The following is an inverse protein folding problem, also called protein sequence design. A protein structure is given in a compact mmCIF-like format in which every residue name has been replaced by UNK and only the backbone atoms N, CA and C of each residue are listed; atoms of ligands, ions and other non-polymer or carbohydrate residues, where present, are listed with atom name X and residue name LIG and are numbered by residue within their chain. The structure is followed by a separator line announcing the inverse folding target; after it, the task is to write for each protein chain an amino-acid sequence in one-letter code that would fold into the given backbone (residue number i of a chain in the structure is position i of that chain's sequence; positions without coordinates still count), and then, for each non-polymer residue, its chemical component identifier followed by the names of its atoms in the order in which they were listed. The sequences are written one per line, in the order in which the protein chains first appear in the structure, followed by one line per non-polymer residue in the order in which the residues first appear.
data_IF_466191650047
#
_entry.id   IF_466191650047
#
_cell.length_a   1.000
_cell.length_b   1.000
_cell.length_c   1.000
_cell.angle_alpha   90.00
_cell.angle_beta   90.00
_cell.angle_gamma   90.00
#
_symmetry.space_group_name_H-M   'P 1'
#
loop_
_entity.id
_entity.type
_entity.pdbx_description
1 polymer ?
#
# COMPACT_ATOMS: atom_id res chain seq x y z
N UNK A 1 27.59 12.53 -0.07
CA UNK A 1 27.84 10.91 0.36
C UNK A 1 27.43 9.95 -0.11
N UNK A 2 27.98 9.65 -1.32
CA UNK A 2 27.80 8.83 -2.36
C UNK A 2 27.70 7.24 -1.31
N UNK A 3 26.61 6.72 -1.51
CA UNK A 3 26.39 5.38 -0.42
C UNK A 3 26.93 4.33 -1.74
N UNK A 4 27.99 3.73 -0.73
CA UNK A 4 28.23 2.56 -1.77
C UNK A 4 27.96 1.43 -1.23
N UNK A 5 27.76 0.30 -2.34
CA UNK A 5 26.57 -1.12 -1.61
C UNK A 5 27.43 -1.77 -0.29
N UNK A 6 26.65 -2.40 0.08
CA UNK A 6 26.94 -3.18 1.01
C UNK A 6 28.01 -4.21 0.77
N UNK A 7 28.80 -4.60 1.56
CA UNK A 7 29.82 -5.61 0.94
C UNK A 7 28.97 -6.70 1.33
N UNK A 8 28.09 -7.66 0.59
CA UNK A 8 27.29 -8.70 1.03
C UNK A 8 27.60 -9.88 -0.02
N UNK A 9 28.05 -10.82 0.34
CA UNK A 9 28.11 -12.07 0.10
C UNK A 9 27.11 -12.23 -0.39
N UNK A 10 26.33 -12.97 -1.88
CA UNK A 10 25.54 -13.33 -2.93
C UNK A 10 24.31 -11.68 -2.76
N UNK A 11 24.73 -10.92 -3.08
CA UNK A 11 23.68 -9.69 -3.70
C UNK A 11 22.30 -10.41 -4.31
N UNK A 12 22.43 -10.87 -4.93
CA UNK A 12 21.52 -12.04 -5.56
C UNK A 12 20.61 -12.30 -4.66
N UNK A 13 20.71 -13.45 -4.07
CA UNK A 13 19.93 -14.17 -3.06
C UNK A 13 19.31 -12.96 -1.86
N UNK A 14 20.20 -12.08 -1.61
CA UNK A 14 19.29 -10.67 -0.47
C UNK A 14 18.37 -10.22 -1.34
N UNK A 15 18.60 -9.66 -2.70
CA UNK A 15 17.78 -9.17 -3.68
C UNK A 15 16.02 -10.11 -3.85
N UNK A 16 16.05 -10.95 -3.83
CA UNK A 16 14.98 -12.01 -3.77
C UNK A 16 14.57 -12.28 -2.68
N UNK A 17 15.08 -11.98 -0.80
CA UNK A 17 14.37 -11.87 0.19
C UNK A 17 13.62 -10.90 0.22
N UNK A 18 14.40 -9.56 -0.22
CA UNK A 18 14.19 -8.36 0.07
C UNK A 18 12.54 -8.46 -0.75
N UNK A 19 12.62 -9.09 -1.75
CA UNK A 19 11.42 -8.87 -2.87
C UNK A 19 10.38 -9.98 -2.37
N UNK A 20 10.87 -10.96 -1.52
CA UNK A 20 9.94 -11.63 -1.24
C UNK A 20 9.27 -11.19 0.49
N UNK A 21 10.19 -10.52 1.16
CA UNK A 21 10.00 -9.87 2.20
C UNK A 21 8.71 -8.45 1.88
N UNK A 22 8.51 -7.59 0.41
CA UNK A 22 7.99 -7.17 0.13
C UNK A 22 6.39 -7.40 -0.18
N UNK A 23 6.41 -8.61 -1.01
CA UNK A 23 5.35 -9.33 -0.83
C UNK A 23 4.92 -9.71 0.06
N UNK A 24 5.20 -10.19 1.12
CA UNK A 24 4.83 -10.29 2.43
C UNK A 24 3.76 -8.94 2.96
N UNK A 25 4.64 -7.80 3.18
CA UNK A 25 4.19 -6.86 3.74
C UNK A 25 2.79 -6.40 2.69
N UNK A 26 2.61 -6.65 1.53
CA UNK A 26 1.69 -6.36 0.50
C UNK A 26 0.88 -7.13 1.15
N UNK A 27 1.15 -8.48 0.48
CA UNK A 27 0.07 -9.31 0.41
C UNK A 27 -0.49 -10.17 1.95
N UNK A 28 -0.13 -9.91 3.18
CA UNK A 28 -0.31 -10.68 4.72
C UNK A 28 -0.22 -9.42 5.41
N UNK A 29 0.42 -8.21 5.50
CA UNK A 29 0.35 -7.41 6.10
C UNK A 29 -0.54 -6.37 5.87
N UNK A 30 -0.44 -6.13 4.91
CA UNK A 30 -2.18 -5.35 3.99
C UNK A 30 -3.14 -6.36 3.92
N UNK A 31 -3.31 -6.90 3.97
CA UNK A 31 -4.52 -7.99 4.10
C UNK A 31 -4.97 -7.87 5.46
N UNK A 32 -4.27 -8.30 6.21
CA UNK A 32 -4.68 -8.50 7.81
C UNK A 32 -5.05 -7.32 8.52
N UNK A 33 -4.18 -5.72 8.24
CA UNK A 33 -5.01 -4.71 8.48
C UNK A 33 -6.03 -4.22 7.99
N UNK A 34 -6.16 -4.67 6.58
CA UNK A 34 -7.42 -4.37 6.12
C UNK A 34 -8.52 -4.85 6.14
N UNK A 35 -8.44 -6.49 6.98
CA UNK A 35 -9.27 -7.10 7.18
C UNK A 35 -10.10 -6.37 8.80
N UNK A 36 -8.66 -6.22 9.67
CA UNK A 36 -9.35 -5.40 11.29
C UNK A 36 -9.40 -4.44 10.88
N UNK A 37 -10.20 -3.51 9.88
CA UNK A 37 -10.47 -1.84 9.64
C UNK A 37 -9.11 -0.90 10.16
N UNK A 38 -8.55 -1.17 10.81
CA UNK A 38 -7.11 -0.69 11.10
C UNK A 38 -6.82 0.80 10.43
N UNK A 39 -6.92 2.22 11.00
CA UNK A 39 -7.04 3.20 10.36
C UNK A 39 -5.67 3.23 10.07
N UNK A 40 -5.67 4.15 9.16
CA UNK A 40 -4.19 4.41 8.70
C UNK A 40 -3.00 3.12 7.85
N UNK A 41 -3.89 2.22 7.64
CA UNK A 41 -3.42 1.05 7.21
C UNK A 41 -2.19 1.11 6.00
N UNK A 42 -3.24 2.15 5.03
CA UNK A 42 -2.23 2.62 3.79
C UNK A 42 -1.13 3.40 3.99
N UNK A 43 -0.57 3.92 5.45
CA UNK A 43 0.53 4.39 5.57
C UNK A 43 1.61 3.56 5.91
N UNK A 44 1.16 2.30 6.91
CA UNK A 44 1.71 1.98 7.49
C UNK A 44 2.34 0.72 6.20
N UNK A 45 1.40 0.08 5.49
CA UNK A 45 2.17 -0.33 4.40
C UNK A 45 2.98 -0.13 3.34
N UNK A 46 2.44 1.13 2.89
CA UNK A 46 3.36 2.44 2.03
C UNK A 46 4.95 2.53 2.62
N UNK A 47 5.15 2.70 3.74
CA UNK A 47 5.98 3.44 4.90
C UNK A 47 7.36 2.34 4.51
N UNK A 48 6.61 0.72 4.66
CA UNK A 48 7.78 -0.27 5.29
C UNK A 48 7.86 -0.87 3.62
N UNK A 49 7.18 -0.79 2.80
CA UNK A 49 7.10 -0.66 1.24
C UNK A 49 8.26 0.20 0.69
N UNK A 50 7.86 1.53 1.18
CA UNK A 50 9.37 2.19 0.61
C UNK A 50 10.70 1.98 1.28
N UNK A 51 10.75 1.76 2.51
CA UNK A 51 11.92 0.34 3.30
C UNK A 51 12.50 -0.09 2.40
N UNK A 52 11.65 -0.95 2.02
CA UNK A 52 12.05 -2.15 1.34
C UNK A 52 12.02 -1.88 0.00
N UNK A 53 11.66 -1.09 -0.93
CA UNK A 53 12.36 -0.47 -2.21
C UNK A 53 13.66 -0.02 -2.25
N UNK A 54 13.82 0.90 -0.94
CA UNK A 54 15.10 1.23 -0.31
C UNK A 54 16.26 0.43 -0.63
N UNK A 55 16.13 -0.47 0.07
CA UNK A 55 16.53 -1.70 0.28
C UNK A 55 16.85 -2.62 -0.91
N UNK A 56 15.86 -2.52 -1.60
CA UNK A 56 16.15 -3.34 -3.51
C UNK A 56 17.61 -2.62 -4.40
N UNK A 57 17.00 -1.02 -3.87
CA UNK A 57 18.03 -0.25 -4.18
C UNK A 57 19.13 -0.25 -4.16
N UNK A 58 19.81 -1.24 -2.98
CA UNK A 58 21.13 -1.24 -2.34
C UNK A 58 21.62 -2.57 -2.80
N UNK A 59 20.78 -3.36 -3.01
CA UNK A 59 21.84 -4.96 -3.52
C UNK A 59 21.43 -5.10 -4.51
N UNK A 60 21.06 -4.22 -5.71
CA UNK A 60 20.95 -4.12 -7.07
C UNK A 60 21.54 -3.11 -7.93
N UNK A 61 22.27 -2.84 -9.16
CA UNK A 61 22.54 -1.65 -9.51
C UNK A 61 22.13 -1.50 -11.53
N UNK A 62 21.19 -2.67 -11.64
CA UNK A 62 20.72 -2.93 -12.16
C UNK A 62 19.17 -2.51 -12.72
N UNK A 63 19.20 -1.23 -14.25
CA UNK A 63 18.09 -0.76 -14.16
C UNK A 63 17.20 -1.76 -14.43
N UNK A 64 15.98 -1.72 -14.23
CA UNK A 64 14.48 -2.19 -14.17
C UNK A 64 14.43 -3.56 -13.48
N UNK A 65 15.57 -3.87 -12.02
CA UNK A 65 15.36 -4.47 -11.08
C UNK A 65 14.46 -4.29 -9.89
N UNK A 66 13.98 -2.72 -9.55
CA UNK A 66 12.71 -2.87 -8.95
C UNK A 66 11.76 -2.80 -9.65
N UNK A 67 11.20 -2.25 -10.80
CA UNK A 67 10.67 -3.11 -11.55
C UNK A 67 9.73 -3.96 -11.52
N UNK A 68 11.20 -5.17 -12.46
CA UNK A 68 11.11 -6.28 -11.95
C UNK A 68 10.23 -6.80 -10.82
N UNK A 69 11.22 -6.55 -9.24
CA UNK A 69 10.08 -6.87 -7.99
C UNK A 69 9.01 -6.76 -7.93
N UNK A 70 8.68 -5.35 -8.32
CA UNK A 70 7.30 -4.87 -8.15
C UNK A 70 6.15 -5.77 -9.00
N UNK A 71 6.49 -6.04 -10.42
CA UNK A 71 5.81 -7.39 -11.06
C UNK A 71 5.63 -8.53 -9.94
N UNK A 72 6.76 -9.12 -9.35
CA UNK A 72 7.02 -9.89 -8.94
C UNK A 72 5.63 -9.89 -7.57
N UNK A 73 5.96 -8.72 -7.18
CA UNK A 73 4.98 -8.62 -5.50
C UNK A 73 4.03 -8.54 -5.47
N UNK A 74 3.10 -7.54 -6.86
CA UNK A 74 1.65 -7.24 -7.52
C UNK A 74 1.56 -8.75 -7.75
N UNK A 75 1.95 -9.64 -8.33
CA UNK A 75 1.38 -10.92 -8.88
C UNK A 75 1.20 -11.41 -7.71
N UNK A 76 2.19 -11.98 -6.80
CA UNK A 76 2.01 -12.45 -5.14
C UNK A 76 0.92 -12.10 -4.76
N UNK A 77 0.89 -10.76 -4.34
CA UNK A 77 -0.45 -10.12 -3.96
C UNK A 77 -1.81 -10.14 -4.84
N UNK A 78 -1.77 -10.54 -5.81
CA UNK A 78 -2.94 -10.96 -6.64
C UNK A 78 -3.50 -12.37 -6.89
N UNK A 79 -2.36 -13.31 -6.21
CA UNK A 79 -2.12 -15.04 -5.76
C UNK A 79 -2.38 -14.93 -4.36
N UNK A 80 -2.24 -14.13 -3.56
CA UNK A 80 -2.79 -14.30 -2.21
C UNK A 80 -4.04 -13.68 -1.63
N UNK A 81 -3.98 -12.62 -2.37
CA UNK A 81 -5.19 -11.58 -1.73
C UNK A 81 -6.33 -11.30 -3.30
N UNK A 82 -6.71 -12.05 -3.65
CA UNK A 82 -7.15 -12.14 -5.06
C UNK A 82 -8.93 -10.87 -5.41
N UNK A 83 -9.01 -10.54 -4.14
CA UNK A 83 -10.47 -9.46 -3.80
C UNK A 83 -10.17 -8.22 -3.41
N UNK A 84 -8.28 -8.37 -3.26
CA UNK A 84 -7.80 -7.14 -2.59
C UNK A 84 -8.32 -5.65 -4.03
N UNK A 85 -8.53 -4.54 -3.80
CA UNK A 85 -9.52 -3.53 -4.44
C UNK A 85 -8.12 -3.11 -5.78
N UNK A 86 -8.51 -3.30 -6.73
CA UNK A 86 -7.66 -2.51 -8.18
C UNK A 86 -6.70 -1.53 -7.28
N UNK A 87 -7.22 -0.25 -6.57
CA UNK A 87 -6.39 0.78 -6.52
C UNK A 87 -5.18 0.46 -5.30
N UNK A 88 -4.99 -0.62 -4.79
CA UNK A 88 -4.27 -1.28 -4.47
C UNK A 88 -2.91 -1.78 -4.69
N UNK A 89 -3.39 -2.71 -5.77
CA UNK A 89 -2.14 -2.93 -6.83
C UNK A 89 -1.65 -1.85 -7.84
N UNK A 90 -3.10 -0.50 -8.20
CA UNK A 90 -2.09 0.34 -8.64
C UNK A 90 -1.39 1.30 -7.56
N UNK A 91 -1.34 1.57 -6.59
CA UNK A 91 -0.30 2.46 -5.50
C UNK A 91 0.56 1.56 -5.68
N UNK A 92 0.97 0.22 -5.46
CA UNK A 92 2.21 -0.67 -5.38
C UNK A 92 3.35 -0.78 -6.65
N UNK A 93 1.98 -0.50 -7.87
CA UNK A 93 3.02 -0.31 -9.29
C UNK A 93 3.77 1.05 -9.16
N UNK A 94 2.85 2.34 -9.17
CA UNK A 94 3.29 3.37 -8.46
C UNK A 94 4.58 3.27 -7.60
N UNK A 95 4.22 2.71 -6.54
CA UNK A 95 5.67 3.08 -5.83
C UNK A 95 6.89 2.46 -5.90
N UNK A 96 6.63 0.87 -7.07
CA UNK A 96 7.90 0.48 -7.82
C UNK A 96 8.20 1.28 -8.44
N UNK A 97 7.49 2.07 -9.65
CA UNK A 97 7.77 2.56 -10.94
C UNK A 97 8.49 3.72 -9.90
N UNK A 98 7.87 4.76 -8.98
CA UNK A 98 8.68 5.84 -8.76
C UNK A 98 9.91 5.59 -7.92
N UNK A 99 9.66 3.91 -6.97
CA UNK A 99 11.16 3.77 -6.29
C UNK A 99 12.39 3.70 -7.53
N UNK A 100 11.81 2.97 -8.58
CA UNK A 100 13.24 2.46 -9.60
C UNK A 100 13.70 4.32 -10.54
N UNK A 101 12.57 4.93 -10.74
CA UNK A 101 13.16 6.29 -10.90
C UNK A 101 13.93 7.16 -10.29
N UNK A 102 13.17 7.15 -8.93
CA UNK A 102 14.48 7.60 -7.87
C UNK A 102 15.58 6.79 -7.53
N UNK A 103 15.36 5.83 -7.32
CA UNK A 103 16.84 4.72 -6.81
C UNK A 103 17.97 4.84 -8.56
N UNK A 104 17.65 5.21 -9.63
CA UNK A 104 18.07 5.07 -10.43
C UNK A 104 19.38 5.40 -10.75
N UNK A 105 19.97 6.33 -9.70
CA UNK A 105 20.89 6.94 -9.29
C UNK A 105 21.20 7.18 -7.99
N UNK A 106 22.14 6.06 -7.10
CA UNK A 106 22.54 5.91 -5.85
C UNK A 106 23.41 7.02 -5.12
N UNK A 107 23.79 8.45 -6.17
CA UNK A 107 24.35 9.57 -5.53
C UNK A 107 23.23 10.78 -4.42
N UNK A 108 22.54 10.07 -4.81
CA UNK A 108 21.18 10.73 -4.12
C UNK A 108 20.27 10.14 -3.16
N UNK A 109 20.55 8.62 -3.06
CA UNK A 109 20.11 7.76 -2.16
C UNK A 109 18.98 8.50 -0.67
N UNK A 110 19.69 9.05 -0.03
CA UNK A 110 18.43 9.26 1.04
C UNK A 110 17.80 10.38 0.88
N UNK A 111 17.94 11.17 -0.49
CA UNK A 111 17.35 12.35 -0.84
C UNK A 111 15.84 11.47 -1.79
N UNK A 112 16.07 10.54 -2.22
CA UNK A 112 15.34 9.23 -3.00
C UNK A 112 14.74 8.80 -2.08
N UNK A 113 15.35 8.10 -1.02
CA UNK A 113 14.34 7.42 0.01
C UNK A 113 13.36 7.93 0.57
N UNK A 114 13.77 9.34 1.07
CA UNK A 114 13.09 10.32 2.06
C UNK A 114 11.60 10.49 0.61
N UNK A 115 11.82 10.99 -0.68
CA UNK A 115 10.99 11.65 -1.53
C UNK A 115 10.13 10.32 -1.52
N UNK A 116 10.18 9.01 -1.90
CA UNK A 116 9.40 7.69 -1.99
C UNK A 116 8.92 7.57 -1.23
N UNK A 117 9.12 7.80 -0.24
CA UNK A 117 8.44 7.60 1.48
C UNK A 117 7.14 8.70 1.39
N UNK A 118 7.55 9.60 1.51
CA UNK A 118 6.26 11.10 1.70
C UNK A 118 5.87 10.91 0.10
N UNK A 119 6.36 10.98 -1.04
CA UNK A 119 5.31 10.39 -2.04
C UNK A 119 4.33 9.43 -1.68
N UNK A 120 4.68 8.18 -1.50
CA UNK A 120 3.70 6.95 -1.57
C UNK A 120 2.86 7.22 -0.18
N UNK A 121 2.88 7.97 1.00
CA UNK A 121 2.23 8.69 1.61
C UNK A 121 1.05 9.62 1.08
N UNK A 122 1.57 10.34 0.58
CA UNK A 122 1.10 11.46 0.08
C UNK A 122 -0.33 11.16 -1.20
N UNK A 123 -0.07 9.99 -2.04
CA UNK A 123 -0.10 9.33 -3.07
C UNK A 123 -1.53 8.85 -1.96
N UNK A 124 -1.45 8.12 -1.10
CA UNK A 124 -2.37 7.53 -0.76
C UNK A 124 -3.38 8.23 -0.11
N UNK A 125 -2.93 9.38 0.86
CA UNK A 125 -3.69 10.43 0.98
C UNK A 125 -5.18 10.95 0.22
N UNK A 126 -4.30 12.03 -0.90
CA UNK A 126 -4.61 12.15 -2.10
C UNK A 126 -5.84 11.43 -2.71
N UNK A 127 -5.54 10.42 -2.91
CA UNK A 127 -6.40 8.96 -3.54
C UNK A 127 -7.68 9.12 -2.76
N UNK A 128 -7.77 9.08 -1.51
CA UNK A 128 -8.93 8.92 -0.69
C UNK A 128 -9.49 10.28 -0.57
N UNK A 129 -8.99 11.68 -0.54
CA UNK A 129 -9.64 12.73 -0.69
C UNK A 129 -10.58 13.09 -1.95
N UNK A 130 -9.53 12.47 -3.36
CA UNK A 130 -10.34 12.27 -4.41
C UNK A 130 -11.27 11.81 -4.71
N UNK A 131 -10.95 10.04 -4.04
CA UNK A 131 -12.25 9.29 -4.44
C UNK A 131 -13.74 10.05 -3.48
N UNK A 132 -13.57 10.62 -2.36
CA UNK A 132 -14.82 10.95 -1.70
C UNK A 132 -15.15 11.97 -2.15
N UNK A 133 -14.34 13.13 -2.64
CA UNK A 133 -14.91 14.30 -2.98
C UNK A 133 -15.35 13.75 -4.58
N UNK A 134 -14.99 13.03 -5.35
CA UNK A 134 -15.24 12.31 -6.53
C UNK A 134 -17.32 11.70 -5.96
N UNK A 135 -17.24 11.10 -5.33
CA UNK A 135 -18.66 10.36 -4.34
C UNK A 135 -19.57 11.35 -4.10
N UNK A 136 -18.90 12.05 -3.36
CA UNK A 136 -20.18 13.50 -2.73
C UNK A 136 -19.80 14.52 -3.12
N UNK A 137 -19.11 15.03 -4.02
CA UNK A 137 -18.92 17.01 -4.57
C UNK A 137 -18.29 17.30 -3.24
N UNK A 138 -18.51 18.97 -3.27
CA UNK A 138 -17.96 19.87 -2.54
C UNK A 138 -18.78 20.00 -1.20
N UNK A 139 -20.25 19.45 -1.63
CA UNK A 139 -21.24 18.98 -0.60
C UNK A 139 -20.80 18.43 0.80
N UNK A 140 -20.01 17.11 0.98
CA UNK A 140 -19.68 16.59 1.95
C UNK A 140 -18.60 18.14 2.80
N UNK A 141 -18.03 18.88 2.04
CA UNK A 141 -16.83 19.83 2.83
C UNK A 141 -17.54 20.78 3.27
N UNK A 142 -19.13 21.34 2.85
CA UNK A 142 -19.64 22.25 3.28
C UNK A 142 -20.66 21.97 4.02
N UNK A 143 -21.05 20.72 4.03
CA UNK A 143 -21.64 19.94 5.02
C UNK A 143 -21.16 20.09 6.84
N UNK A 144 -20.04 20.23 6.73
CA UNK A 144 -18.16 19.71 7.39
C UNK A 144 -18.31 21.13 8.39
N UNK A 145 -18.74 21.92 7.05
CA UNK A 145 -18.09 23.47 7.30
C UNK A 145 -19.30 23.90 8.33
N UNK A 146 -20.31 24.10 7.82
CA UNK A 146 -21.89 24.26 8.13
C UNK A 146 -21.79 23.36 9.98
N UNK A 147 -21.65 22.37 10.06
CA UNK A 147 -22.22 21.27 10.84
C UNK A 147 -20.82 22.41 11.91
N UNK A 148 -19.63 22.33 11.48
CA UNK A 148 -18.46 23.01 12.96
C UNK A 148 -19.32 24.05 13.46
N UNK A 149 -19.49 25.27 11.98
CA UNK A 149 -20.03 27.00 12.72
C UNK A 149 -20.98 26.61 13.44
N UNK A 150 -21.77 25.91 13.75
CA UNK A 150 -23.01 25.20 14.20
C UNK A 150 -23.02 25.42 15.61
N UNK A 151 -22.19 24.32 15.76
CA UNK A 151 -21.27 23.69 16.98
C UNK A 151 -20.74 25.34 17.46
N UNK A 152 -19.42 25.92 17.19
CA UNK A 152 -19.19 26.93 17.51
C UNK A 152 -20.14 27.87 18.25
N UNK A 153 -21.05 28.50 17.39
CA UNK A 153 -22.81 29.29 17.54
C UNK A 153 -23.02 29.02 18.63
N UNK A 154 -23.25 27.67 18.90
CA UNK A 154 -23.57 27.03 19.99
C UNK A 154 -22.78 26.96 21.12
N UNK A 155 -21.54 27.06 21.40
CA UNK A 155 -20.62 27.29 22.43
C UNK A 155 -20.07 29.05 22.36
N UNK A 156 -21.17 30.03 22.02
CA UNK A 156 -21.09 31.31 22.00
C UNK A 156 -19.59 31.96 21.55
N UNK A 157 -19.30 30.72 20.72
CA UNK A 157 -18.11 31.27 19.68
C UNK A 157 -18.86 33.08 18.76
N UNK A 158 -18.23 34.18 18.86
CA UNK A 158 -19.19 35.51 18.07
C UNK A 158 -18.14 35.38 16.66
N UNK A 159 -17.30 34.82 16.45
CA UNK A 159 -16.12 34.78 15.59
C UNK A 159 -17.14 34.77 14.14
N UNK A 160 -15.83 34.77 13.13
CA UNK A 160 -16.32 35.04 10.97
C UNK A 160 -17.16 33.37 11.55
N UNK A 161 -17.53 33.07 10.49
CA UNK A 161 -18.00 31.54 9.66
C UNK A 161 -16.29 31.07 9.62
N UNK A 162 -16.09 29.67 10.10
CA UNK A 162 -14.53 29.24 9.22
C UNK A 162 -15.19 28.23 9.01
N UNK A 163 -14.23 27.55 7.49
CA UNK A 163 -14.04 26.75 6.45
C UNK A 163 -13.42 25.32 7.20
N UNK A 164 -13.48 24.87 8.30
CA UNK A 164 -13.20 23.77 9.08
C UNK A 164 -12.63 22.44 8.27
N UNK A 165 -13.50 22.30 7.47
CA UNK A 165 -12.44 21.41 6.12
C UNK A 165 -11.77 21.61 5.40
N UNK A 166 -11.18 22.69 5.48
CA UNK A 166 -9.88 22.72 4.66
C UNK A 166 -8.72 22.42 5.77
N UNK A 167 -9.22 22.93 7.28
CA UNK A 167 -8.07 22.49 7.89
C UNK A 167 -8.20 20.93 8.41
N UNK A 168 -9.07 20.33 8.20
CA UNK A 168 -9.41 18.88 8.19
C UNK A 168 -8.70 18.29 7.21
N UNK A 169 -8.62 18.40 5.77
CA UNK A 169 -7.45 18.29 4.85
C UNK A 169 -6.09 18.47 5.27
N UNK A 170 -6.05 20.05 5.36
CA UNK A 170 -4.32 20.50 5.85
C UNK A 170 -4.06 19.29 6.77
N UNK A 171 -4.64 19.33 7.73
CA UNK A 171 -4.36 18.48 8.98
C UNK A 171 -3.77 16.67 8.91
N UNK A 172 -5.04 15.94 7.75
CA UNK A 172 -4.52 14.86 7.52
C UNK A 172 -3.37 14.92 6.22
N UNK A 173 -3.36 15.35 5.48
CA UNK A 173 -1.95 16.07 4.78
C UNK A 173 -0.90 15.88 5.39
N UNK A 174 -0.82 16.95 6.49
CA UNK A 174 0.49 16.97 7.56
C UNK A 174 0.60 15.66 8.23
N UNK A 175 -0.49 14.80 8.61
CA UNK A 175 -0.31 13.23 9.22
C UNK A 175 0.54 12.82 7.79
N UNK A 176 -0.04 12.73 6.96
CA UNK A 176 0.70 11.85 5.80
C UNK A 176 2.07 12.26 5.61
N UNK A 177 2.13 13.46 5.34
CA UNK A 177 3.91 13.83 5.59
C UNK A 177 4.40 14.03 6.47
N UNK A 178 3.97 13.72 7.60
CA UNK A 178 5.45 13.04 8.62
C UNK A 178 5.58 12.38 8.86
N UNK A 179 5.09 11.16 8.45
CA UNK A 179 4.56 9.89 8.87
C UNK A 179 5.56 9.08 7.35
N UNK A 180 5.36 10.21 6.16
CA UNK A 180 6.01 9.49 5.17
C UNK A 180 8.19 9.99 5.19
N UNK A 181 7.44 11.13 5.50
CA UNK A 181 9.33 11.79 6.49
C UNK A 181 9.98 10.45 7.18
N UNK A 182 9.03 10.15 8.65
CA UNK A 182 9.78 9.46 8.81
C UNK A 182 10.15 8.20 8.70
N UNK A 183 9.21 7.36 7.98
CA UNK A 183 9.74 6.32 7.57
C UNK A 183 10.92 6.09 6.16
N UNK A 184 10.80 7.76 5.64
CA UNK A 184 11.56 7.89 4.23
C UNK A 184 13.30 8.34 5.16
N UNK A 185 12.78 8.85 6.52
CA UNK A 185 13.90 8.64 7.36
C UNK A 185 14.92 7.37 7.85
N UNK A 186 13.71 6.55 7.94
CA UNK A 186 14.31 4.90 8.30
C UNK A 186 14.80 4.61 7.35
N UNK A 187 14.08 4.59 5.30
CA UNK A 187 14.83 4.40 4.93
C UNK A 187 15.66 4.69 4.71
N UNK A 188 16.55 5.94 4.62
CA UNK A 188 17.34 6.52 4.24
C UNK A 188 18.75 6.15 5.64
N UNK A 189 18.41 5.81 6.76
CA UNK A 189 19.77 4.91 7.91
C UNK A 189 19.68 3.51 7.34
N UNK A 190 18.96 2.99 6.28
CA UNK A 190 19.24 1.74 5.99
C UNK A 190 20.52 0.76 5.74
N UNK A 191 21.60 2.07 4.68
CA UNK A 191 22.81 1.48 4.46
C UNK A 191 23.60 1.36 5.82
N UNK A 192 23.63 2.44 6.67
CA UNK A 192 24.05 2.52 7.95
C UNK A 192 23.91 1.38 8.86
N UNK A 193 22.70 0.99 9.05
CA UNK A 193 22.13 -0.49 9.76
C UNK A 193 22.66 -1.63 8.82
N UNK A 194 22.86 -1.58 7.52
CA UNK A 194 23.07 -2.44 7.13
C UNK A 194 24.92 -2.90 6.84
N UNK A 195 25.18 -2.14 7.24
CA UNK A 195 27.11 -2.15 7.49
C UNK A 195 27.64 -2.04 8.86
N UNK A 196 26.04 -2.31 9.64
CA UNK A 196 26.37 -2.42 10.97
C UNK A 196 25.81 -3.82 11.33
N UNK A 197 25.44 -4.63 10.32
CA UNK A 197 25.25 -6.07 10.40
C UNK A 197 25.93 -7.39 10.02
N UNK A 198 27.55 -6.71 10.99
CA UNK A 198 28.45 -7.97 10.48
C UNK A 198 28.62 -8.69 11.88
N UNK A 199 27.73 -8.42 12.51
CA UNK A 199 28.04 -9.14 14.47
C UNK A 199 27.02 -10.46 14.05
N UNK A 200 27.60 -11.96 13.61
CA UNK A 200 27.37 -12.93 13.70
C UNK A 200 26.46 -13.46 14.90
N UNK A 201 26.77 -12.40 15.85
CA UNK A 201 26.61 -13.68 16.99
C UNK A 201 24.32 -13.01 17.17
N UNK A 202 23.87 -12.03 16.39
CA UNK A 202 22.53 -11.82 16.42
C UNK A 202 22.06 -12.94 15.84
N UNK A 203 22.76 -13.97 15.17
CA UNK A 203 21.77 -14.75 14.04
C UNK A 203 21.14 -15.96 15.15
N UNK A 204 20.11 -16.30 14.80
CA UNK A 204 18.82 -17.42 15.23
C UNK A 204 19.83 -18.78 14.91
N UNK A 205 19.88 -19.62 15.49
CA UNK A 205 20.19 -21.13 14.95
C UNK A 205 19.92 -21.47 14.16
N UNK A 206 20.25 -22.64 13.12
CA UNK A 206 19.25 -22.86 12.18
C UNK A 206 18.11 -24.49 12.95
N UNK A 207 18.86 -24.62 13.69
CA UNK A 207 18.20 -26.18 14.06
C UNK A 207 16.40 -25.85 15.73
N UNK A 208 16.47 -24.69 15.45
CA UNK A 208 15.58 -24.26 15.88
C UNK A 208 14.02 -23.78 15.03
N UNK A 209 14.71 -23.82 13.85
CA UNK A 209 13.33 -23.30 12.99
C UNK A 209 12.82 -24.69 12.85
N UNK A 210 11.41 -24.75 12.70
CA UNK A 210 10.68 -25.58 12.49
C UNK A 210 10.67 -26.19 11.13
N UNK A 211 10.79 -27.49 10.61
CA UNK A 211 10.45 -27.89 9.51
C UNK A 211 8.91 -27.83 9.29
N UNK A 212 8.36 -27.01 8.28
CA UNK A 212 6.92 -26.65 8.12
C UNK A 212 6.74 -27.37 6.76
N UNK A 213 5.72 -28.34 6.58
CA UNK A 213 5.65 -28.64 5.37
C UNK A 213 4.75 -28.24 5.14
N UNK A 214 4.31 -27.62 3.34
CA UNK A 214 3.51 -26.47 3.11
C UNK A 214 2.46 -27.44 2.93
N UNK A 215 1.19 -27.39 2.87
CA UNK A 215 0.50 -27.89 2.35
C UNK A 215 -0.46 -26.48 1.69
N UNK A 216 -0.66 -26.97 0.34
CA UNK A 216 -0.77 -26.61 -0.95
C UNK A 216 -2.27 -25.83 -0.96
N UNK A 217 -2.63 -24.62 -0.77
CA UNK A 217 -4.62 -24.33 -0.59
C UNK A 217 -4.85 -25.04 -2.61
N UNK A 218 -5.69 -25.35 -2.01
CA UNK A 218 -6.62 -26.16 -2.74
C UNK A 218 -7.44 -24.97 -3.42
N UNK A 219 -7.72 -24.49 -4.67
CA UNK A 219 -7.87 -23.33 -5.54
C UNK A 219 -9.47 -24.07 -5.49
N UNK A 220 -10.71 -23.91 -5.00
CA UNK A 220 -12.03 -24.19 -5.92
C UNK A 220 -12.26 -22.66 -6.19
N UNK A 221 -12.16 -22.75 -7.92
CA UNK A 221 -12.91 -21.51 -8.31
C UNK A 221 -14.22 -21.97 -8.18
N UNK A 222 -15.55 -21.07 -7.84
CA UNK A 222 -16.40 -21.32 -8.01
C UNK A 222 -16.88 -20.14 -9.01
N UNK A 223 -17.13 -20.51 -10.69
CA UNK A 223 -17.80 -19.72 -11.26
C UNK A 223 -19.16 -19.40 -10.91
N UNK A 224 -19.65 -18.53 -11.00
CA UNK A 224 -20.81 -17.82 -10.86
C UNK A 224 -21.08 -16.88 -12.35
N UNK A 225 -21.72 -17.39 -13.19
CA UNK A 225 -22.51 -17.02 -14.29
C UNK A 225 -22.83 -15.82 -13.91
N UNK A 226 -22.52 -14.59 -14.84
CA UNK A 226 -22.63 -13.04 -14.34
C UNK A 226 -24.26 -13.09 -15.19
N UNK A 227 -25.03 -12.91 -14.65
CA UNK A 227 -26.51 -12.69 -15.20
C UNK A 227 -27.07 -11.40 -15.53
N UNK A 228 -26.34 -10.42 -16.72
CA UNK A 228 -26.39 -9.27 -17.03
C UNK A 228 -25.58 -8.94 -18.40
N UNK A 229 -25.44 -10.02 -18.91
CA UNK A 229 -25.15 -9.98 -20.39
C UNK A 229 -26.29 -9.54 -21.50
N UNK A 230 -27.63 -8.73 -20.92
CA UNK A 230 -28.36 -8.52 -21.55
C UNK A 230 -28.77 -6.86 -21.59
N UNK A 231 -29.57 -6.42 -22.63
CA UNK A 231 -29.77 -5.09 -22.94
C UNK A 231 -30.20 -3.90 -21.75
N UNK A 232 -30.58 -4.37 -20.55
CA UNK A 232 -30.72 -3.98 -19.16
C UNK A 232 -29.82 -3.28 -18.66
N UNK A 233 -28.50 -4.02 -18.21
CA UNK A 233 -27.59 -3.75 -18.15
C UNK A 233 -27.03 -2.37 -18.59
N UNK A 234 -26.98 -1.73 -20.10
CA UNK A 234 -26.68 -0.64 -20.80
C UNK A 234 -27.44 0.16 -20.64
N UNK A 235 -28.82 -0.09 -20.28
CA UNK A 235 -30.02 1.18 -19.77
C UNK A 235 -29.86 1.50 -18.23
N UNK A 236 -29.35 0.82 -17.74
CA UNK A 236 -29.30 0.92 -16.14
C UNK A 236 -27.66 2.52 -16.36
N UNK A 237 -26.68 2.19 -16.87
CA UNK A 237 -25.20 2.37 -17.41
C UNK A 237 -25.57 3.86 -18.05
N UNK A 238 -25.85 4.04 -19.20
CA UNK A 238 -27.00 5.19 -19.54
C UNK A 238 -27.72 6.08 -18.69
N UNK A 239 -28.53 5.44 -17.85
CA UNK A 239 -29.27 6.39 -17.05
C UNK A 239 -28.63 6.65 -15.45
N UNK A 240 -27.11 6.01 -15.04
CA UNK A 240 -26.60 6.39 -14.11
C UNK A 240 -25.65 7.35 -14.60
N UNK A 241 -25.25 7.57 -15.74
CA UNK A 241 -24.20 8.29 -16.59
C UNK A 241 -25.08 9.44 -16.61
N UNK A 242 -26.28 9.69 -17.37
CA UNK A 242 -27.18 10.83 -17.64
C UNK A 242 -27.38 11.86 -15.82
N UNK A 243 -27.96 10.35 -14.96
CA UNK A 243 -27.76 10.52 -13.68
C UNK A 243 -26.48 11.62 -13.23
N UNK A 244 -25.65 11.46 -13.58
CA UNK A 244 -24.53 11.88 -13.04
C UNK A 244 -23.87 13.23 -14.08
N UNK A 245 -24.31 13.55 -15.26
CA UNK A 245 -24.29 14.37 -15.88
C UNK A 245 -25.16 15.72 -15.36
N UNK A 246 -26.10 15.06 -15.31
CA UNK A 246 -27.71 16.07 -14.79
C UNK A 246 -26.73 17.10 -13.53
N UNK A 247 -26.40 15.63 -12.57
CA UNK A 247 -26.16 15.78 -11.24
C UNK A 247 -24.87 17.29 -11.37
N UNK A 248 -23.67 17.42 -12.26
CA UNK A 248 -22.76 17.59 -12.21
C UNK A 248 -22.84 18.87 -13.07
N UNK A 249 -23.91 19.08 -14.16
CA UNK A 249 -23.88 20.26 -15.10
C UNK A 249 -25.40 21.24 -14.16
N UNK A 250 -26.48 20.86 -13.31
CA UNK A 250 -27.41 21.26 -13.09
C UNK A 250 -27.41 22.56 -12.27
N UNK A 251 -27.50 23.68 -12.41
CA UNK A 251 -26.66 24.90 -11.21
C UNK A 251 -27.57 24.85 -10.26
N UNK A 252 -27.09 24.73 -8.80
CA UNK A 252 -27.57 24.80 -8.11
C UNK A 252 -27.97 26.49 -7.24
N UNK A 253 -28.39 26.86 -8.34
CA UNK A 253 -28.66 28.39 -7.59
C UNK A 253 -29.88 28.97 -7.22
N UNK A 254 -31.24 27.61 -7.22
CA UNK A 254 -32.94 28.04 -6.88
C UNK A 254 -33.17 26.53 -6.06
N UNK A 255 -32.55 25.48 -5.99
CA UNK A 255 -33.38 24.25 -5.71
C UNK A 255 -32.88 24.43 -4.34
N UNK A 256 -33.64 24.01 -3.45
CA UNK A 256 -34.10 23.98 -1.80
C UNK A 256 -32.61 22.92 -1.71
N UNK A 257 -32.46 23.24 -0.47
CA UNK A 257 -31.92 22.22 0.20
C UNK A 257 -31.41 20.80 0.41
N UNK A 258 -33.11 20.20 0.48
CA UNK A 258 -33.24 19.04 0.72
C UNK A 258 -33.22 18.35 -0.78
N UNK A 259 -33.14 18.95 -1.75
CA UNK A 259 -32.52 18.31 -3.61
C UNK A 259 -31.74 18.39 -3.65
N UNK A 260 -30.56 18.81 -2.88
CA UNK A 260 -29.01 18.92 -3.65
C UNK A 260 -28.32 17.46 -2.63
N UNK A 261 -29.14 17.30 -1.36
CA UNK A 261 -29.11 16.47 -0.50
C UNK A 261 -29.27 14.79 -1.33
N UNK A 262 -30.44 14.97 -1.75
CA UNK A 262 -30.88 13.51 -2.52
C UNK A 262 -29.90 13.19 -4.01
N UNK A 263 -29.66 15.03 -4.46
CA UNK A 263 -28.96 14.51 -5.85
C UNK A 263 -27.63 14.02 -6.01
N UNK A 264 -26.99 14.21 -4.47
CA UNK A 264 -25.82 13.78 -3.65
C UNK A 264 -25.94 12.52 -3.70
N UNK A 265 -26.68 11.84 -2.79
CA UNK A 265 -26.93 10.68 -2.59
C UNK A 265 -27.10 9.75 -3.65
N UNK A 266 -28.05 10.30 -4.96
CA UNK A 266 -27.92 9.42 -6.38
C UNK A 266 -26.68 9.56 -7.00
N UNK A 267 -25.92 10.64 -6.69
CA UNK A 267 -24.76 10.56 -7.72
C UNK A 267 -23.75 9.67 -6.56
N UNK A 268 -23.70 9.43 -5.08
CA UNK A 268 -22.45 8.10 -4.64
C UNK A 268 -23.28 6.82 -5.02
N UNK A 269 -24.25 6.68 -4.75
CA UNK A 269 -24.78 5.25 -5.78
C UNK A 269 -24.40 5.14 -6.80
N UNK A 270 -25.12 6.45 -7.63
CA UNK A 270 -24.53 5.51 -9.46
C UNK A 270 -23.30 5.70 -9.59
N UNK A 271 -22.24 6.72 -9.09
CA UNK A 271 -21.16 6.47 -8.77
C UNK A 271 -20.52 5.24 -8.80
N UNK A 272 -21.12 4.19 -7.57
CA UNK A 272 -20.81 2.91 -6.59
C UNK A 272 -21.14 1.81 -7.76
N UNK A 273 -22.34 2.16 -7.53
CA UNK A 273 -22.96 1.10 -8.92
C UNK A 273 -22.57 1.31 -10.11
N UNK A 274 -22.12 2.29 -10.98
CA UNK A 274 -21.24 2.25 -11.88
C UNK A 274 -19.50 1.85 -11.93
N UNK A 275 -19.41 2.11 -10.92
CA UNK A 275 -17.63 1.38 -10.46
C UNK A 275 -17.88 0.04 -10.45
N UNK A 276 -18.91 -0.60 -9.57
CA UNK A 276 -19.16 -1.83 -8.93
C UNK A 276 -19.22 -3.37 -10.60
N UNK A 277 -20.11 -2.63 -11.07
CA UNK A 277 -20.46 -3.25 -12.28
C UNK A 277 -20.15 -3.27 -13.36
N UNK A 278 -19.49 -1.89 -13.56
CA UNK A 278 -18.93 -2.13 -14.77
C UNK A 278 -17.33 -1.85 -15.00
N UNK A 279 -16.93 -0.58 -14.21
CA UNK A 279 -15.52 0.21 -14.31
C UNK A 279 -14.84 -1.19 -13.68
N UNK A 280 -14.84 -1.58 -12.38
CA UNK A 280 -14.57 -2.63 -11.56
C UNK A 280 -14.09 -4.09 -12.14
N UNK A 281 -15.05 -4.69 -12.21
CA UNK A 281 -14.93 -5.95 -13.30
C UNK A 281 -14.25 -6.00 -14.81
N UNK A 282 -14.50 -4.80 -16.05
CA UNK A 282 -13.78 -4.79 -16.65
C UNK A 282 -12.06 -4.09 -16.52
N UNK A 283 -11.81 -3.63 -15.42
CA UNK A 283 -10.12 -3.11 -15.00
C UNK A 283 -9.93 -4.40 -14.53
N UNK A 284 -10.32 -5.22 -13.62
CA UNK A 284 -10.39 -6.52 -12.86
C UNK A 284 -9.75 -7.46 -13.92
N UNK A 285 -10.75 -7.87 -15.05
CA UNK A 285 -10.54 -8.57 -15.77
C UNK A 285 -8.88 -8.01 -17.08
N UNK A 286 -8.79 -6.91 -17.24
CA UNK A 286 -7.52 -6.97 -17.76
C UNK A 286 -6.33 -7.05 -16.97
N UNK A 287 -6.53 -6.24 -15.50
CA UNK A 287 -5.15 -6.57 -14.72
C UNK A 287 -5.11 -8.15 -14.41
N UNK A 288 -6.35 -8.94 -14.54
CA UNK A 288 -6.13 -10.49 -14.63
C UNK A 288 -5.41 -11.09 -15.62
N UNK A 289 -5.38 -10.26 -16.91
CA UNK A 289 -4.99 -10.84 -17.86
C UNK A 289 -3.18 -10.64 -17.48
N UNK A 290 -3.32 -9.49 -17.37
CA UNK A 290 -1.63 -8.94 -17.09
C UNK A 290 -1.15 -9.59 -16.46
N UNK A 291 -1.48 -10.10 -15.09
CA UNK A 291 -1.22 -11.07 -13.99
C UNK A 291 -0.92 -12.38 -14.31
N UNK A 292 -1.32 -12.97 -15.01
CA UNK A 292 -1.61 -14.64 -15.71
C UNK A 292 0.08 -14.02 -16.95
N UNK A 293 -0.12 -13.60 -17.35
CA UNK A 293 1.01 -13.22 -18.61
C UNK A 293 2.13 -12.94 -17.77
N UNK A 294 2.41 -12.61 -16.31
CA UNK A 294 3.48 -12.11 -15.86
C UNK A 294 3.68 -13.34 -14.87
N UNK A 295 2.48 -14.07 -14.19
CA UNK A 295 3.13 -15.21 -13.55
C UNK A 295 3.89 -16.88 -14.17
N UNK A 296 3.38 -16.65 -15.45
CA UNK A 296 4.00 -17.44 -16.28
C UNK A 296 5.65 -17.01 -16.59
N UNK A 297 6.09 -16.05 -16.38
CA UNK A 297 7.36 -15.41 -16.92
C UNK A 297 7.83 -15.63 -15.71
N UNK A 298 7.42 -15.41 -14.55
CA UNK A 298 8.51 -15.29 -13.37
C UNK A 298 8.15 -16.79 -12.53
N UNK A 299 7.50 -17.48 -12.81
CA UNK A 299 6.77 -18.52 -12.05
C UNK A 299 7.62 -19.48 -11.00
N UNK A 300 9.00 -19.53 -11.55
CA UNK A 300 10.25 -20.11 -10.48
C UNK A 300 10.31 -19.02 -9.20
N UNK A 301 10.54 -18.00 -9.51
CA UNK A 301 10.56 -17.08 -8.57
C UNK A 301 9.38 -16.38 -7.44
N UNK A 302 8.60 -16.56 -8.21
CA UNK A 302 7.19 -16.41 -7.71
C UNK A 302 7.10 -17.66 -6.42
N UNK A 303 7.26 -18.80 -6.75
CA UNK A 303 7.20 -20.36 -6.34
C UNK A 303 7.93 -20.08 -5.28
N UNK A 304 9.31 -19.78 -5.53
CA UNK A 304 10.21 -19.81 -4.28
C UNK A 304 9.97 -18.39 -3.11
N UNK A 305 9.49 -17.74 -3.32
CA UNK A 305 9.21 -16.73 -2.65
C UNK A 305 7.78 -17.38 -1.68
N UNK A 306 6.92 -17.54 -2.57
CA UNK A 306 5.79 -18.71 -1.60
C UNK A 306 5.99 -19.38 -0.63
N UNK A 307 7.23 -19.98 -1.33
CA UNK A 307 7.79 -21.28 0.10
C UNK A 307 8.46 -20.83 0.96
N UNK A 308 8.86 -19.46 0.66
CA UNK A 308 9.83 -19.00 1.61
C UNK A 308 9.11 -18.51 2.95
N UNK A 309 7.50 -17.66 2.83
CA UNK A 309 6.41 -17.17 3.77
C UNK A 309 6.70 -18.15 4.87
N UNK A 310 6.20 -19.40 5.24
CA UNK A 310 6.29 -19.72 6.29
C UNK A 310 7.27 -19.53 7.43
N UNK A 311 8.78 -19.43 6.55
CA UNK A 311 9.74 -19.25 7.28
C UNK A 311 10.13 -18.03 7.90
N UNK A 312 9.90 -17.18 6.74
CA UNK A 312 9.81 -15.66 7.40
C UNK A 312 8.69 -15.46 8.65
N UNK A 313 7.55 -15.81 8.48
CA UNK A 313 6.83 -16.37 9.62
C UNK A 313 7.38 -16.97 11.13
N UNK A 314 7.89 -17.76 11.03
CA UNK A 314 8.80 -18.61 12.27
C UNK A 314 9.78 -17.72 12.45
N UNK A 315 10.37 -17.13 11.54
CA UNK A 315 11.42 -16.18 12.19
C UNK A 315 11.21 -14.34 12.61
N UNK A 316 10.13 -14.04 12.47
CA UNK A 316 9.77 -13.01 13.00
C UNK A 316 9.07 -13.18 14.19
N UNK A 317 8.39 -14.51 14.14
CA UNK A 317 8.24 -14.59 15.77
C UNK A 317 9.07 -15.08 16.48
N UNK A 318 9.71 -15.45 16.61
CA UNK A 318 11.24 -15.46 17.08
C UNK A 318 11.83 -14.65 17.71
N UNK A 319 11.98 -13.59 16.41
CA UNK A 319 13.10 -12.21 16.74
C UNK A 319 11.95 -11.30 17.38
N UNK A 320 10.32 -11.17 17.53
CA UNK A 320 9.72 -10.48 17.99
C UNK A 320 9.95 -11.04 19.81
N UNK A 321 10.24 -12.76 20.08
CA UNK A 321 10.09 -12.77 21.06
C UNK A 321 11.71 -12.24 21.88
N UNK A 322 12.28 -12.39 20.97
CA UNK A 322 13.86 -12.47 21.73
C UNK A 322 14.57 -10.66 21.79
N UNK A 323 13.21 -9.93 21.16
CA UNK A 323 13.31 -8.38 21.02
C UNK A 323 12.23 -8.00 22.31
N UNK A 324 11.60 -9.22 23.03
CA UNK A 324 10.67 -8.64 24.30
C UNK A 324 11.65 -8.54 25.61
N UNK A 325 13.09 -8.43 25.36
CA UNK A 325 13.20 -8.26 25.99
C UNK A 325 13.97 -6.48 26.27
N UNK A 326 13.50 -5.96 25.77
CA UNK A 326 13.33 -4.66 25.65
C UNK A 326 12.68 -4.07 25.54
N UNK A 327 12.40 -2.71 25.92
CA UNK A 327 11.02 -1.98 25.62
C UNK A 327 10.98 -0.92 24.95
N UNK A 328 9.93 -0.14 24.81
CA UNK A 328 9.44 1.16 23.84
C UNK A 328 9.99 1.19 22.64
N UNK A 329 10.23 2.35 22.17
CA UNK A 329 11.39 2.19 20.85
C UNK A 329 12.28 1.65 20.68
N UNK A 330 13.29 1.02 21.80
CA UNK A 330 14.19 0.13 21.19
C UNK A 330 14.10 -1.24 21.24
N UNK A 331 12.86 -1.42 21.87
CA UNK A 331 12.32 -3.00 21.49
C UNK A 331 12.03 -2.94 19.74
N UNK A 332 11.41 -1.72 19.35
CA UNK A 332 10.84 -1.80 17.96
C UNK A 332 12.29 -2.10 17.11
N UNK A 333 13.13 -1.50 17.15
CA UNK A 333 14.39 -1.06 16.50
C UNK A 333 15.25 -2.31 16.61
N UNK A 334 15.38 -2.77 17.64
CA UNK A 334 15.93 -4.23 18.34
C UNK A 334 15.08 -5.30 17.29
N UNK A 335 13.78 -5.23 17.12
CA UNK A 335 12.61 -6.27 16.68
C UNK A 335 13.37 -6.03 14.86
N UNK A 336 13.32 -4.89 14.12
CA UNK A 336 13.44 -4.58 13.20
C UNK A 336 15.20 -5.25 12.71
N UNK A 337 16.34 -5.28 13.46
CA UNK A 337 17.45 -4.87 13.20
C UNK A 337 17.48 -6.86 13.11
N UNK A 338 16.69 -7.75 14.02
CA UNK A 338 16.52 -9.13 14.52
C UNK A 338 16.55 -9.85 13.31
N UNK A 339 15.40 -8.75 12.73
CA UNK A 339 14.28 -9.62 11.62
C UNK A 339 15.29 -9.49 10.47
N UNK A 340 15.29 -8.44 9.86
CA UNK A 340 17.19 -8.30 8.88
C UNK A 340 17.56 -9.02 8.94
N UNK A 341 18.52 -8.74 9.95
CA UNK A 341 19.84 -9.84 9.77
C UNK A 341 19.03 -11.22 10.01
N UNK A 342 18.34 -11.88 10.39
CA UNK A 342 17.98 -13.60 10.09
C UNK A 342 17.30 -13.76 9.04
N UNK A 343 16.55 -12.78 7.94
CA UNK A 343 16.31 -13.22 6.91
C UNK A 343 17.55 -12.92 6.18
N UNK A 344 17.79 -11.97 6.13
CA UNK A 344 18.97 -11.73 4.63
C UNK A 344 20.04 -12.54 5.18
N UNK A 345 20.46 -12.86 6.24
CA UNK A 345 21.56 -13.81 6.41
C UNK A 345 21.45 -14.96 6.65
N UNK A 346 19.81 -15.50 6.75
CA UNK A 346 19.72 -16.95 6.62
C UNK A 346 20.28 -18.25 5.97
N UNK A 347 20.65 -18.00 5.13
CA UNK A 347 21.44 -18.89 4.43
C UNK A 347 22.89 -18.34 4.18
N UNK A 348 23.32 -17.48 4.66
CA UNK A 348 25.13 -17.24 4.75
C UNK A 348 25.66 -18.05 5.43
N UNK A 349 25.51 -18.82 6.36
CA UNK A 349 26.22 -19.65 7.68
C UNK A 349 25.62 -21.46 6.87
N UNK A 350 26.39 -21.48 6.12
CA UNK A 350 26.22 -23.09 5.79
C UNK A 350 28.20 -23.24 6.15
#
# INVERSE_FOLDING_TARGET
MTVQSPQFPHTGKAFQKITALWALNEAALGGILHAFDIPFTGLIVGGVASVLIALLALFSDKRGSITKATVIVIVIKAVVSPYTPLAAFVAVFIQGLVGELLFSSKRFFVLSAITLAVFASMYSALQKLFLITVLFGTTLWNSIDLFFNYVLKQLSFLGPDIHFSYYLIAFYLILHLVFGTLFGLIAARIPKIINSLNDSSLLIPRENIKNIRIESPSSSRKKKNFWFQKLTGIAVFVFLLAALFISYFYDVQESGNGVLILLTIFRAIGITLLWFFFVGPIALKYFQKIIKLNQNKYTDEIKSILQSFPYYKDITQKCYALASSASGLARIKLFIKLTLINILFFDLYE
#
